data_IF_469924309673
#
_entry.id   IF_469924309673
#
_cell.length_a   1.000
_cell.length_b   1.000
_cell.length_c   1.000
_cell.angle_alpha   90.00
_cell.angle_beta   90.00
_cell.angle_gamma   90.00
#
_symmetry.space_group_name_H-M   'P 1'
#
loop_
_entity.id
_entity.type
_entity.pdbx_description
1 polymer ?
#
# COMPACT_ATOMS: atom_id res chain seq x y z
N UNK A 1 -45.79 -1.76 14.82
CA UNK A 1 -44.58 -1.59 15.00
C UNK A 1 -43.35 -0.66 14.74
N UNK A 2 -42.98 -0.09 15.00
CA UNK A 2 -41.85 1.09 14.56
C UNK A 2 -40.48 0.15 14.21
N UNK A 3 -40.74 -1.22 14.25
CA UNK A 3 -39.40 -2.11 13.25
C UNK A 3 -39.58 -1.96 12.07
N UNK A 4 -38.84 -1.74 11.12
CA UNK A 4 -38.63 -2.73 9.79
C UNK A 4 -38.77 -4.18 10.43
N UNK A 5 -39.74 -5.04 9.70
CA UNK A 5 -39.92 -6.31 10.44
C UNK A 5 -39.13 -7.61 9.04
N UNK A 6 -38.80 -6.62 7.46
CA UNK A 6 -38.40 -7.28 6.56
C UNK A 6 -37.20 -6.11 6.67
N UNK A 7 -36.15 -7.02 5.32
CA UNK A 7 -34.82 -5.97 4.92
C UNK A 7 -35.90 -5.10 4.02
N UNK A 8 -35.14 -3.91 4.18
CA UNK A 8 -35.23 -2.44 2.75
C UNK A 8 -34.56 -3.04 1.83
N UNK A 9 -35.58 -3.33 0.81
CA UNK A 9 -34.83 -3.84 -0.48
C UNK A 9 -34.13 -2.36 -1.30
N UNK A 10 -32.96 -2.65 -1.71
CA UNK A 10 -32.58 -1.74 -2.42
C UNK A 10 -32.51 -1.93 -3.88
N UNK A 11 -32.55 -0.57 -4.73
CA UNK A 11 -33.02 -1.20 -6.26
C UNK A 11 -32.02 -1.61 -6.74
N UNK A 12 -30.51 -1.51 -6.64
CA UNK A 12 -29.37 -1.56 -7.24
C UNK A 12 -27.73 -2.04 -6.51
N UNK A 13 -27.15 -2.52 -6.29
CA UNK A 13 -26.00 -2.33 -5.86
C UNK A 13 -24.94 -2.36 -6.31
N UNK A 14 -24.14 -0.78 -6.57
CA UNK A 14 -23.00 -0.59 -7.80
C UNK A 14 -21.56 -0.32 -6.62
N UNK A 15 -20.47 -1.63 -7.02
CA UNK A 15 -19.79 -1.74 -6.21
C UNK A 15 -18.40 -0.94 -7.88
N UNK A 16 -18.07 -0.02 -7.12
CA UNK A 16 -16.56 0.34 -8.06
C UNK A 16 -15.45 0.12 -7.41
N UNK A 17 -14.49 -1.04 -8.33
CA UNK A 17 -13.31 -2.10 -7.97
C UNK A 17 -11.84 -1.38 -8.64
N UNK A 18 -12.62 0.18 -9.27
CA UNK A 18 -11.43 1.04 -10.51
C UNK A 18 -9.93 0.81 -8.45
N UNK A 19 -9.01 0.97 -9.11
CA UNK A 19 -7.87 0.79 -8.05
C UNK A 19 -6.99 2.39 -8.15
N UNK A 20 -7.39 2.80 -9.81
CA UNK A 20 -6.14 3.63 -10.25
C UNK A 20 -5.67 4.55 -9.33
N UNK A 21 -4.55 4.68 -9.49
CA UNK A 21 -4.06 6.12 -8.79
C UNK A 21 -3.19 6.81 -9.39
N UNK A 22 -3.02 8.64 -8.97
CA UNK A 22 -2.20 9.65 -10.06
C UNK A 22 -0.69 8.82 -9.98
N UNK A 23 -0.32 8.04 -8.75
CA UNK A 23 1.00 7.33 -8.47
C UNK A 23 1.40 6.26 -8.97
N UNK A 24 0.52 5.79 -9.85
CA UNK A 24 1.29 4.62 -11.00
C UNK A 24 1.97 4.28 -11.47
N UNK A 25 2.65 5.27 -11.76
CA UNK A 25 3.70 5.78 -12.63
C UNK A 25 4.90 4.99 -11.41
N UNK A 26 4.71 5.08 -9.82
CA UNK A 26 5.71 4.46 -8.82
C UNK A 26 5.48 3.40 -8.67
N UNK A 27 4.24 2.78 -8.89
CA UNK A 27 4.22 1.72 -8.38
C UNK A 27 6.30 0.53 -8.62
N UNK A 28 6.56 -0.54 -8.03
CA UNK A 28 7.70 -1.13 -8.00
C UNK A 28 8.95 -0.35 -7.55
N UNK A 29 8.66 1.38 -7.00
CA UNK A 29 9.60 1.75 -6.60
C UNK A 29 10.43 1.50 -5.02
N UNK A 30 11.35 1.62 -4.86
CA UNK A 30 12.04 1.78 -3.71
C UNK A 30 11.48 2.68 -2.64
N UNK A 31 10.98 2.23 -1.70
CA UNK A 31 10.52 2.93 -0.53
C UNK A 31 11.36 3.72 0.58
N UNK A 32 11.87 4.34 1.08
CA UNK A 32 11.86 4.40 3.13
C UNK A 32 10.64 4.55 3.53
N UNK A 33 9.99 3.65 4.56
CA UNK A 33 9.31 3.71 5.50
C UNK A 33 9.44 3.88 6.76
N UNK A 34 8.94 4.48 7.89
CA UNK A 34 9.18 4.35 8.98
C UNK A 34 7.58 3.94 9.76
N UNK A 35 7.00 2.75 10.07
CA UNK A 35 5.52 2.73 10.52
C UNK A 35 5.63 3.04 11.73
N UNK A 36 4.58 3.90 12.06
CA UNK A 36 3.81 4.56 13.66
C UNK A 36 3.77 4.10 14.74
N UNK A 37 3.24 2.15 14.61
CA UNK A 37 3.18 1.46 15.37
C UNK A 37 4.20 1.15 15.95
N UNK A 38 4.38 1.68 17.49
CA UNK A 38 5.13 1.29 18.45
C UNK A 38 6.01 -0.09 18.48
N UNK A 39 4.96 -1.16 17.72
CA UNK A 39 5.55 -2.36 17.73
C UNK A 39 6.87 -2.79 16.31
N UNK A 40 7.20 -1.25 16.02
CA UNK A 40 8.27 -1.70 14.94
C UNK A 40 9.27 -0.77 15.12
N UNK A 41 9.40 -0.15 16.23
CA UNK A 41 10.63 0.71 17.12
C UNK A 41 10.79 2.01 16.84
N UNK A 42 10.30 2.30 16.01
CA UNK A 42 10.57 4.10 15.38
C UNK A 42 11.73 3.64 14.56
N UNK A 43 11.54 2.23 14.00
CA UNK A 43 12.43 2.42 12.59
C UNK A 43 12.25 2.67 11.24
N UNK A 44 13.76 3.20 10.57
CA UNK A 44 13.23 3.42 9.27
C UNK A 44 13.60 1.91 8.57
N UNK A 45 12.64 1.86 7.80
CA UNK A 45 12.97 0.33 6.73
C UNK A 45 12.64 0.58 5.32
N UNK A 46 13.20 -0.54 4.56
CA UNK A 46 13.14 -0.72 2.71
C UNK A 46 11.77 -1.55 2.47
N UNK A 47 11.19 -0.73 1.51
CA UNK A 47 9.83 -1.44 1.13
C UNK A 47 9.63 -0.96 -0.43
N UNK A 48 8.49 -1.39 -0.86
CA UNK A 48 8.21 -1.28 -2.46
C UNK A 48 7.12 -0.82 -2.50
N UNK A 49 6.93 0.21 -3.15
CA UNK A 49 5.74 0.93 -3.26
C UNK A 49 4.62 -0.12 -4.51
N UNK A 50 3.40 -0.73 -4.01
CA UNK A 50 2.76 -1.33 -4.41
C UNK A 50 1.12 -0.82 -5.25
N UNK A 51 1.32 0.82 -5.27
CA UNK A 51 -0.05 1.12 -5.66
C UNK A 51 -0.81 1.87 -4.45
N UNK A 52 -2.11 2.21 -5.13
CA UNK A 52 -3.26 2.28 -4.32
C UNK A 52 -4.12 1.24 -3.98
N UNK A 53 -3.88 0.97 -2.76
CA UNK A 53 -5.11 -0.43 -1.98
C UNK A 53 -5.80 -0.09 -1.39
N UNK A 54 -6.81 -1.11 -1.93
CA UNK A 54 -8.08 -0.97 -0.69
C UNK A 54 -7.33 -0.73 0.79
N UNK A 55 -7.76 0.02 1.81
CA UNK A 55 -7.61 0.03 3.26
C UNK A 55 -9.19 -0.43 3.96
N UNK A 56 -10.14 -0.24 3.43
CA UNK A 56 -11.53 -0.35 3.49
C UNK A 56 -12.56 0.16 2.96
N UNK A 57 -13.78 0.34 3.17
CA UNK A 57 -14.51 0.50 2.00
C UNK A 57 -15.19 1.59 2.28
N UNK A 58 -16.05 2.00 1.64
CA UNK A 58 -17.12 3.34 1.49
C UNK A 58 -18.30 3.17 1.22
N UNK A 59 -19.04 2.60 2.20
CA UNK A 59 -20.68 2.67 1.77
C UNK A 59 -21.54 3.95 1.97
N UNK A 60 -22.35 4.31 0.55
CA UNK A 60 -23.44 5.04 0.58
C UNK A 60 -25.17 4.91 -0.40
N UNK A 61 -25.47 5.63 0.41
CA UNK A 61 -27.13 4.94 0.14
C UNK A 61 -27.62 6.70 -0.86
N UNK A 62 -28.52 6.29 -1.86
CA UNK A 62 -28.94 7.56 -2.51
C UNK A 62 -30.28 7.04 -2.28
N UNK A 63 -30.87 8.42 -1.07
CA UNK A 63 -32.27 7.79 -0.95
C UNK A 63 -33.37 8.17 -1.89
N UNK A 64 -33.05 8.77 -3.21
CA UNK A 64 -34.00 9.21 -4.36
C UNK A 64 -33.93 7.97 -5.11
N UNK A 65 -33.12 7.20 -5.44
CA UNK A 65 -33.42 6.10 -6.03
C UNK A 65 -33.05 4.38 -5.43
N UNK A 66 -32.30 5.04 -4.36
CA UNK A 66 -32.89 3.38 -2.98
C UNK A 66 -31.77 2.87 -3.42
N UNK A 67 -30.59 3.28 -4.13
CA UNK A 67 -29.57 2.44 -4.76
C UNK A 67 -28.46 2.99 -3.35
N UNK A 68 -27.59 1.39 -3.42
CA UNK A 68 -26.35 1.52 -2.77
C UNK A 68 -25.47 1.79 -3.80
N UNK A 69 -24.44 2.32 -3.02
CA UNK A 69 -22.93 2.78 -3.77
C UNK A 69 -21.71 2.03 -2.85
N UNK A 70 -21.06 1.35 -3.34
CA UNK A 70 -19.85 0.99 -2.60
C UNK A 70 -18.26 0.86 -3.20
N UNK A 71 -17.58 1.31 -2.58
CA UNK A 71 -15.98 1.72 -3.39
C UNK A 71 -15.04 1.34 -2.53
N UNK A 72 -13.81 1.34 -2.65
CA UNK A 72 -12.88 1.10 -1.84
C UNK A 72 -12.45 2.42 -1.22
N UNK A 73 -11.51 2.40 -0.28
CA UNK A 73 -10.87 3.51 0.35
C UNK A 73 -9.76 2.94 0.21
N UNK A 74 -9.05 3.60 -1.00
CA UNK A 74 -7.21 3.62 -1.42
C UNK A 74 -6.99 4.24 -0.72
N UNK A 75 -5.07 3.66 -0.20
CA UNK A 75 -4.60 4.32 0.46
C UNK A 75 -2.95 3.89 -0.18
N UNK A 76 -1.85 4.66 0.15
CA UNK A 76 -0.89 3.93 -0.96
C UNK A 76 -0.06 2.73 0.39
N UNK A 77 0.08 1.42 -0.64
CA UNK A 77 0.37 0.52 -0.01
C UNK A 77 2.06 -0.01 0.04
N UNK A 78 2.43 0.07 0.51
CA UNK A 78 3.98 -0.53 1.30
C UNK A 78 4.00 -2.11 1.50
N UNK A 79 5.08 -2.89 0.59
CA UNK A 79 5.71 -3.83 1.41
C UNK A 79 6.67 -3.58 1.31
N UNK A 80 6.48 -3.97 3.26
CA UNK A 80 8.00 -4.00 3.85
C UNK A 80 8.51 -5.28 4.37
N UNK A 81 9.60 -5.14 3.51
CA UNK A 81 10.61 -6.01 3.40
C UNK A 81 11.15 -7.07 4.80
N UNK A 82 11.10 -5.88 6.00
CA UNK A 82 11.62 -6.99 6.81
C UNK A 82 10.82 -7.82 7.71
N UNK A 83 9.52 -7.21 7.30
CA UNK A 83 8.19 -7.97 7.76
C UNK A 83 6.96 -8.98 6.99
N UNK A 84 7.82 -8.77 5.96
CA UNK A 84 6.97 -9.36 4.89
C UNK A 84 5.69 -8.67 4.72
N UNK A 85 5.28 -7.73 5.29
CA UNK A 85 4.13 -6.95 5.86
C UNK A 85 3.84 -6.38 4.24
N UNK A 86 2.00 -5.60 4.52
CA UNK A 86 2.40 -4.20 3.89
C UNK A 86 1.79 -3.72 4.49
N UNK A 87 2.16 -2.56 4.87
CA UNK A 87 2.39 -0.93 5.75
C UNK A 87 1.32 -0.30 5.06
N UNK A 88 0.59 0.50 5.62
CA UNK A 88 -0.25 1.57 4.47
C UNK A 88 0.28 3.14 4.79
N UNK A 89 0.42 3.87 3.84
CA UNK A 89 0.96 5.56 4.00
C UNK A 89 0.48 5.84 4.99
N UNK A 90 -1.19 5.83 5.29
CA UNK A 90 -1.51 6.56 6.71
C UNK A 90 -1.01 6.53 7.99
N UNK A 91 -0.82 4.89 8.10
CA UNK A 91 0.03 4.08 9.15
C UNK A 91 1.73 4.23 9.28
N UNK A 92 2.40 5.90 8.44
CA UNK A 92 3.72 5.38 8.47
C UNK A 92 4.30 7.14 8.22
N UNK A 93 5.67 7.20 8.10
CA UNK A 93 6.18 8.42 7.25
C UNK A 93 7.33 7.43 6.10
N UNK A 94 6.65 7.84 5.17
CA UNK A 94 7.37 7.09 4.22
C UNK A 94 7.69 8.19 2.77
N UNK A 95 8.19 7.66 1.83
CA UNK A 95 8.92 8.40 0.86
C UNK A 95 9.34 7.76 -0.16
N UNK A 96 9.57 7.85 -1.36
CA UNK A 96 10.02 7.28 -2.88
C UNK A 96 11.79 7.45 -2.38
N UNK A 97 12.40 6.63 -2.72
CA UNK A 97 13.69 6.17 -2.74
C UNK A 97 14.34 6.87 -4.04
N UNK A 98 14.69 8.17 -4.27
CA UNK A 98 15.32 8.72 -5.70
C UNK A 98 16.15 8.59 -6.52
N UNK A 99 17.61 8.14 -5.41
CA UNK A 99 18.94 8.14 -5.66
C UNK A 99 19.69 7.06 -4.86
N UNK A 100 20.50 6.20 -5.09
CA UNK A 100 20.88 5.48 -4.54
C UNK A 100 21.70 5.98 -3.19
N UNK A 101 22.12 7.37 -2.88
CA UNK A 101 22.37 7.57 -1.58
C UNK A 101 21.18 7.58 -0.81
N UNK A 102 20.48 8.31 -1.03
CA UNK A 102 18.98 8.09 -0.18
C UNK A 102 18.78 6.26 0.37
N UNK A 103 19.04 5.80 -0.52
CA UNK A 103 19.09 4.36 -0.22
C UNK A 103 20.11 3.87 0.85
N UNK A 104 21.47 4.43 0.57
CA UNK A 104 22.22 3.88 1.56
C UNK A 104 22.27 4.83 3.38
N UNK A 105 21.42 5.79 2.83
CA UNK A 105 21.13 6.74 4.58
C UNK A 105 19.88 6.56 5.39
N UNK A 106 19.64 5.19 4.92
CA UNK A 106 18.28 4.24 5.56
C UNK A 106 19.53 3.00 6.63
N UNK A 107 20.10 3.63 7.92
CA UNK A 107 20.98 3.23 8.86
C UNK A 107 20.68 2.16 9.47
N UNK A 108 18.91 1.84 9.91
CA UNK A 108 18.71 1.29 10.72
C UNK A 108 18.38 -0.28 10.65
N UNK A 109 18.73 -0.85 9.27
CA UNK A 109 18.82 -2.24 8.77
C UNK A 109 19.71 -2.24 7.78
N UNK A 110 20.21 -3.37 7.49
CA UNK A 110 21.32 -4.10 6.89
C UNK A 110 20.32 -4.16 5.44
N UNK A 111 20.74 -3.07 4.44
CA UNK A 111 20.01 -3.23 3.29
C UNK A 111 20.64 -4.70 2.37
N UNK A 112 21.88 -4.83 2.34
CA UNK A 112 22.60 -5.79 1.94
C UNK A 112 22.37 -7.06 2.11
N UNK A 113 21.39 -7.61 3.23
CA UNK A 113 21.11 -8.63 3.67
C UNK A 113 19.78 -8.77 3.60
N UNK A 114 18.94 -7.73 2.54
CA UNK A 114 17.42 -8.01 2.35
C UNK A 114 17.44 -8.31 0.60
N UNK A 115 16.31 -9.92 1.10
CA UNK A 115 16.73 -10.86 -0.10
C UNK A 115 16.25 -10.16 -1.43
N UNK A 116 15.40 -9.17 -1.69
CA UNK A 116 14.86 -8.48 -2.38
C UNK A 116 16.35 -8.06 -3.39
N UNK A 117 17.42 -7.09 -2.25
CA UNK A 117 18.16 -6.19 -2.93
C UNK A 117 19.52 -7.53 -3.43
N UNK A 118 19.78 -8.61 -2.60
CA UNK A 118 20.44 -9.54 -3.31
C UNK A 118 19.69 -10.25 -4.20
N UNK A 119 18.58 -10.54 -5.00
CA UNK A 119 17.90 -11.10 -6.05
C UNK A 119 18.28 -10.14 -7.30
N UNK A 120 18.41 -8.85 -6.61
CA UNK A 120 18.61 -7.57 -8.29
C UNK A 120 20.27 -7.39 -8.27
N UNK A 121 20.93 -7.58 -7.00
CA UNK A 121 22.54 -8.01 -7.37
C UNK A 121 22.81 -8.90 -8.47
N UNK A 122 22.06 -10.27 -7.78
CA UNK A 122 22.42 -11.01 -8.42
C UNK A 122 22.64 -11.15 -10.07
N UNK A 123 20.57 -10.56 -10.39
CA UNK A 123 20.89 -10.23 -12.13
C UNK A 123 21.31 -9.48 -12.32
N UNK A 124 21.96 -7.92 -11.82
CA UNK A 124 22.94 -7.28 -12.05
C UNK A 124 24.39 -8.08 -12.58
N UNK A 125 25.07 -8.64 -11.61
CA UNK A 125 26.14 -9.77 -12.41
C UNK A 125 25.88 -10.70 -13.24
N UNK A 126 24.81 -11.32 -13.34
CA UNK A 126 24.46 -12.06 -14.79
C UNK A 126 24.46 -11.21 -15.75
N UNK A 127 24.16 -9.78 -15.94
CA UNK A 127 23.77 -9.39 -16.84
C UNK A 127 25.09 -8.66 -17.20
N UNK A 128 25.77 -8.20 -16.02
CA UNK A 128 27.50 -7.78 -16.38
C UNK A 128 28.14 -8.73 -17.04
N UNK A 129 28.24 -10.29 -16.83
CA UNK A 129 29.11 -11.12 -17.47
C UNK A 129 28.72 -11.46 -18.61
N UNK A 130 27.42 -10.99 -19.08
CA UNK A 130 27.52 -11.30 -20.38
C UNK A 130 28.26 -10.11 -21.69
#
# INVERSE_FOLDING_TARGET
SKYIEYPIEVSKINVDTDTSGWRDKDKGKFVKIRPCNEKYGGKTYLGIYLGELPIGNIISHNSNTNELNVSYDLNPAIFVFEFNEIIFGCQSWWGIIKNEQQLKDISDIDIDNIWYVKALKSLNEIDNSH
#
